data_IF_819534031819
#
_entry.id   IF_819534031819
#
_cell.length_a   1.000
_cell.length_b   1.000
_cell.length_c   1.000
_cell.angle_alpha   90.00
_cell.angle_beta   90.00
_cell.angle_gamma   90.00
#
_symmetry.space_group_name_H-M   'P 1'
#
loop_
_entity.id
_entity.type
_entity.pdbx_description
1 polymer ?
#
# COMPACT_ATOMS: atom_id res chain seq x y z
N UNK A 1 -59.58 -14.24 1.48
CA UNK A 1 -58.88 -14.31 3.01
C UNK A 1 -57.82 -14.91 2.97
N UNK A 2 -56.75 -13.85 2.50
CA UNK A 2 -55.18 -14.85 2.46
C UNK A 2 -54.39 -13.11 2.46
N UNK A 3 -54.66 -12.65 3.21
CA UNK A 3 -53.79 -11.55 3.77
C UNK A 3 -53.20 -11.23 5.37
N UNK A 4 -52.10 -12.79 4.95
CA UNK A 4 -51.50 -12.05 5.91
C UNK A 4 -49.73 -12.14 5.01
N UNK A 5 -49.41 -10.99 5.74
CA UNK A 5 -48.41 -9.95 4.92
C UNK A 5 -47.21 -10.75 5.42
N UNK A 6 -46.47 -11.99 4.55
CA UNK A 6 -45.50 -12.77 4.86
C UNK A 6 -44.51 -12.45 3.91
N UNK A 7 -43.66 -11.52 4.03
CA UNK A 7 -42.60 -11.17 3.15
C UNK A 7 -41.54 -11.07 3.49
N UNK A 8 -40.20 -12.05 2.91
CA UNK A 8 -38.76 -11.54 3.17
C UNK A 8 -38.22 -9.92 2.96
N UNK A 9 -37.81 -10.11 4.15
CA UNK A 9 -36.89 -8.87 4.31
C UNK A 9 -37.09 -7.53 2.63
N UNK A 10 -36.30 -8.52 1.68
CA UNK A 10 -36.14 -7.71 0.12
C UNK A 10 -37.77 -7.62 -0.22
N UNK A 11 -38.47 -8.32 -0.18
CA UNK A 11 -40.08 -8.39 -0.56
C UNK A 11 -40.90 -6.93 -0.14
N UNK A 12 -40.20 -7.04 1.59
CA UNK A 12 -41.23 -5.43 2.15
C UNK A 12 -40.37 -4.27 1.77
N UNK A 13 -39.47 -4.33 1.09
CA UNK A 13 -38.60 -2.81 1.06
C UNK A 13 -39.01 -2.78 -0.14
N UNK A 14 -39.36 -3.49 -1.15
CA UNK A 14 -39.65 -3.41 -2.69
C UNK A 14 -40.70 -2.81 -2.53
N UNK A 15 -41.58 -3.56 -1.97
CA UNK A 15 -43.18 -3.18 -1.75
C UNK A 15 -43.09 -1.72 -0.63
N UNK A 16 -42.35 -1.17 -0.56
CA UNK A 16 -42.62 -0.03 0.55
C UNK A 16 -42.33 0.79 -0.65
N UNK A 17 -41.25 0.70 -1.67
CA UNK A 17 -40.58 1.37 -2.57
C UNK A 17 -41.73 1.68 -3.76
N UNK A 18 -42.32 0.57 -4.35
CA UNK A 18 -43.34 0.56 -5.03
C UNK A 18 -44.59 1.25 -4.74
N UNK A 19 -45.45 1.50 -3.44
CA UNK A 19 -46.37 2.21 -3.07
C UNK A 19 -45.97 3.07 -2.84
N UNK A 20 -44.47 3.53 -2.44
CA UNK A 20 -44.65 5.37 -2.21
C UNK A 20 -43.68 5.91 -3.02
N UNK A 21 -44.04 5.30 -4.59
CA UNK A 21 -42.93 5.83 -5.73
C UNK A 21 -42.92 7.51 -5.68
N UNK A 22 -43.75 8.03 -5.75
CA UNK A 22 -43.39 9.48 -5.80
C UNK A 22 -42.82 10.25 -4.62
N UNK A 23 -42.76 9.41 -3.24
CA UNK A 23 -42.13 10.30 -2.04
C UNK A 23 -40.57 9.64 -2.13
N UNK A 24 -40.57 8.67 -2.54
CA UNK A 24 -39.30 8.09 -2.38
C UNK A 24 -38.43 8.22 -3.83
N UNK A 25 -38.90 9.00 -4.91
CA UNK A 25 -37.99 9.22 -6.14
C UNK A 25 -37.59 8.05 -6.76
N UNK A 26 -38.55 6.67 -6.73
CA UNK A 26 -38.20 5.94 -6.85
C UNK A 26 -39.24 5.67 -8.23
N UNK A 27 -38.16 4.91 -9.76
CA UNK A 27 -39.05 4.64 -11.01
C UNK A 27 -40.14 3.23 -10.49
N UNK A 28 -41.37 3.90 -11.38
CA UNK A 28 -42.53 2.86 -11.27
C UNK A 28 -42.39 1.09 -11.84
N UNK A 29 -41.44 1.30 -12.29
CA UNK A 29 -40.63 0.23 -13.13
C UNK A 29 -39.32 -0.35 -12.79
N UNK A 30 -39.27 -1.08 -11.71
CA UNK A 30 -37.66 -1.39 -11.34
C UNK A 30 -37.39 -2.81 -11.95
N UNK A 31 -36.40 -2.93 -12.52
CA UNK A 31 -35.74 -4.54 -12.65
C UNK A 31 -34.82 -4.56 -11.69
N UNK A 32 -35.20 -5.85 -11.09
CA UNK A 32 -34.18 -5.87 -10.04
C UNK A 32 -33.09 -7.00 -10.52
N UNK A 33 -31.55 -6.48 -10.45
CA UNK A 33 -30.78 -7.28 -11.21
C UNK A 33 -29.80 -8.10 -9.90
N UNK A 34 -30.15 -9.30 -10.13
CA UNK A 34 -29.89 -10.82 -9.59
C UNK A 34 -28.21 -11.05 -9.17
N UNK A 35 -27.81 -10.62 -10.11
CA UNK A 35 -26.17 -10.98 -10.35
C UNK A 35 -25.69 -9.16 -10.71
N UNK A 36 -25.00 -8.39 -9.40
CA UNK A 36 -24.02 -7.21 -10.10
C UNK A 36 -22.92 -7.53 -10.49
N UNK A 37 -21.99 -9.05 -10.69
CA UNK A 37 -21.13 -9.24 -10.56
C UNK A 37 -20.45 -8.15 -11.85
N UNK A 38 -20.77 -8.66 -13.15
CA UNK A 38 -20.91 -7.67 -14.10
C UNK A 38 -20.54 -6.36 -14.00
N UNK A 39 -21.59 -5.27 -13.09
CA UNK A 39 -21.26 -4.06 -13.30
C UNK A 39 -20.92 -4.03 -12.31
N UNK A 40 -19.95 -4.69 -11.05
CA UNK A 40 -19.11 -3.96 -10.49
C UNK A 40 -17.94 -4.55 -11.52
N UNK A 41 -17.53 -5.25 -12.15
CA UNK A 41 -16.27 -5.50 -13.04
C UNK A 41 -16.12 -4.31 -14.09
N UNK A 42 -17.13 -3.67 -14.39
CA UNK A 42 -17.31 -3.06 -15.34
C UNK A 42 -16.97 -1.54 -14.97
N UNK A 43 -17.44 -1.05 -13.85
CA UNK A 43 -16.77 -0.17 -12.98
C UNK A 43 -15.56 0.53 -12.69
N UNK A 44 -14.82 -1.54 -12.13
CA UNK A 44 -13.24 -1.65 -11.68
C UNK A 44 -12.60 -1.36 -13.30
N UNK A 45 -13.62 -2.01 -14.00
CA UNK A 45 -12.31 -1.53 -15.36
C UNK A 45 -12.51 -0.14 -15.72
N UNK A 46 -13.69 0.52 -15.50
CA UNK A 46 -13.36 1.77 -15.95
C UNK A 46 -12.62 2.55 -14.72
N UNK A 47 -12.94 2.32 -14.20
CA UNK A 47 -11.77 2.71 -13.20
C UNK A 47 -10.17 2.73 -13.37
N UNK A 48 -9.96 1.88 -13.91
CA UNK A 48 -8.50 1.27 -14.18
C UNK A 48 -8.37 2.02 -15.97
N UNK A 49 -9.00 2.07 -16.80
CA UNK A 49 -8.57 2.79 -18.07
C UNK A 49 -8.64 3.85 -17.64
N UNK A 50 -9.45 4.58 -16.59
CA UNK A 50 -9.19 6.38 -16.27
C UNK A 50 -7.81 6.50 -15.50
N UNK A 51 -7.48 6.11 -14.56
CA UNK A 51 -6.61 6.19 -13.74
C UNK A 51 -5.60 5.62 -13.58
N UNK A 52 -5.13 3.77 -14.42
CA UNK A 52 -4.35 2.85 -14.36
C UNK A 52 -3.38 3.19 -15.92
N UNK A 53 -4.23 3.34 -16.90
CA UNK A 53 -3.94 3.92 -18.36
C UNK A 53 -2.77 5.02 -18.57
N UNK A 54 -3.43 6.19 -17.99
CA UNK A 54 -2.48 6.92 -17.94
C UNK A 54 -0.96 7.43 -17.49
N UNK A 55 -1.12 6.20 -16.80
CA UNK A 55 0.49 6.28 -15.66
C UNK A 55 1.42 6.29 -16.68
N UNK A 56 2.57 6.71 -16.23
CA UNK A 56 3.24 6.97 -16.98
C UNK A 56 4.53 5.52 -16.14
N UNK A 57 5.67 4.94 -16.93
CA UNK A 57 5.52 3.50 -17.31
C UNK A 57 5.90 3.16 -15.83
N UNK A 58 7.36 3.70 -14.89
CA UNK A 58 7.44 3.07 -13.90
C UNK A 58 6.46 2.90 -13.22
N UNK A 59 5.67 3.69 -12.62
CA UNK A 59 4.49 3.85 -11.67
C UNK A 59 3.35 2.92 -12.05
N UNK A 60 3.08 2.67 -13.61
CA UNK A 60 2.35 1.43 -14.04
C UNK A 60 2.75 -0.13 -14.08
N UNK A 61 3.92 -0.17 -13.81
CA UNK A 61 4.87 -1.16 -13.62
C UNK A 61 4.60 -1.55 -11.58
N UNK A 62 5.33 -0.50 -11.23
CA UNK A 62 4.56 -0.79 -9.40
C UNK A 62 2.82 -1.16 -9.84
N UNK A 63 2.01 -0.41 -10.37
CA UNK A 63 0.83 -0.42 -10.00
C UNK A 63 0.32 -2.53 -10.49
N UNK A 64 1.13 -2.84 -11.43
CA UNK A 64 1.51 -4.00 -12.07
C UNK A 64 1.98 -5.05 -11.66
N UNK A 65 2.57 -4.63 -10.58
CA UNK A 65 3.19 -5.63 -9.36
C UNK A 65 2.53 -5.97 -8.55
N UNK A 66 1.57 -4.75 -8.01
CA UNK A 66 0.55 -5.14 -7.03
C UNK A 66 -0.80 -6.03 -7.81
N UNK A 67 -1.26 -5.48 -9.02
CA UNK A 67 -2.74 -5.84 -9.73
C UNK A 67 -2.32 -6.14 -11.24
N UNK A 68 -2.45 -7.44 -11.72
CA UNK A 68 -1.69 -8.06 -12.91
C UNK A 68 -3.27 -7.35 -13.92
N UNK A 69 -4.28 -6.55 -13.41
CA UNK A 69 -5.63 -5.91 -14.07
C UNK A 69 -6.47 -5.58 -13.38
N UNK A 70 -7.21 -4.77 -13.63
CA UNK A 70 -9.01 -4.74 -13.09
C UNK A 70 -9.74 -5.73 -12.17
N UNK A 71 -9.62 -7.01 -12.62
CA UNK A 71 -9.72 -7.96 -12.13
C UNK A 71 -9.30 -8.00 -10.83
N UNK A 72 -7.94 -7.96 -10.29
CA UNK A 72 -7.05 -8.09 -9.54
C UNK A 72 -7.32 -6.97 -8.59
N UNK A 73 -7.45 -5.67 -8.58
CA UNK A 73 -7.95 -4.89 -7.79
C UNK A 73 -9.50 -5.19 -7.68
N UNK A 74 -10.31 -5.67 -8.13
CA UNK A 74 -12.12 -5.82 -7.91
C UNK A 74 -11.66 -6.94 -6.44
N UNK A 75 -11.14 -7.89 -6.87
CA UNK A 75 -11.01 -9.04 -5.64
C UNK A 75 -10.61 -8.86 -3.74
N UNK A 76 -9.64 -7.32 -4.69
CA UNK A 76 -8.99 -7.09 -3.26
C UNK A 76 -9.90 -6.25 -2.31
N UNK A 77 -11.05 -5.37 -3.33
CA UNK A 77 -12.44 -4.52 -2.79
C UNK A 77 -13.71 -4.78 -2.62
N UNK A 78 -13.57 -6.14 -3.39
CA UNK A 78 -14.92 -6.58 -3.37
C UNK A 78 -15.84 -6.32 -2.09
N UNK A 79 -15.08 -7.01 -0.89
CA UNK A 79 -15.64 -7.25 -0.10
C UNK A 79 -16.25 -5.85 1.11
N UNK A 80 -16.02 -4.22 0.15
CA UNK A 80 -16.16 -3.29 0.51
C UNK A 80 -17.03 -2.56 -0.32
N UNK A 81 -17.45 -3.11 -1.40
CA UNK A 81 -18.44 -2.57 -2.25
C UNK A 81 -19.94 -3.09 -2.31
N UNK A 82 -19.62 -3.95 -0.71
CA UNK A 82 -21.47 -4.62 -0.24
C UNK A 82 -21.53 -3.69 0.58
N UNK A 83 -23.00 -3.41 0.69
CA UNK A 83 -23.70 -2.63 1.78
C UNK A 83 -22.67 -1.32 2.07
N UNK A 84 -22.85 -0.99 2.95
CA UNK A 84 -22.38 0.54 3.40
C UNK A 84 -20.86 0.72 3.16
N UNK A 85 -20.32 2.31 2.60
CA UNK A 85 -19.36 2.26 2.42
C UNK A 85 -18.42 2.33 3.64
N UNK A 86 -17.27 1.89 3.28
CA UNK A 86 -16.62 2.35 4.55
C UNK A 86 -15.36 2.82 5.29
N UNK A 87 -15.48 3.46 6.64
CA UNK A 87 -14.84 4.82 6.66
C UNK A 87 -13.39 4.29 6.71
N UNK A 88 -12.71 5.32 6.03
CA UNK A 88 -10.83 5.20 5.82
C UNK A 88 -10.92 5.95 6.91
N UNK A 89 -10.13 5.70 8.33
CA UNK A 89 -9.85 6.54 9.49
C UNK A 89 -8.69 7.34 9.09
N UNK A 90 -7.73 6.74 8.26
CA UNK A 90 -6.43 7.70 7.42
C UNK A 90 -6.26 7.28 6.13
N UNK A 91 -7.69 8.58 5.47
CA UNK A 91 -7.50 8.48 4.04
C UNK A 91 -5.88 9.25 3.74
N UNK A 92 -5.53 9.00 2.48
CA UNK A 92 -4.37 10.08 2.20
C UNK A 92 -5.14 11.00 1.63
N UNK A 93 -3.96 12.35 1.43
CA UNK A 93 -4.20 13.54 2.08
C UNK A 93 -5.16 13.73 0.23
N UNK A 94 -6.02 14.99 -0.20
CA UNK A 94 -6.81 15.08 -1.11
C UNK A 94 -6.39 14.98 -2.29
N UNK A 95 -5.01 16.06 -2.21
CA UNK A 95 -4.14 16.87 -2.92
C UNK A 95 -3.21 15.78 -3.82
N UNK A 96 -3.40 14.19 -3.03
CA UNK A 96 -1.87 13.73 -2.97
C UNK A 96 -2.22 12.37 -4.38
N UNK A 97 -1.06 12.40 -5.31
CA UNK A 97 -1.23 11.53 -6.82
C UNK A 97 -0.56 10.30 -6.57
N UNK A 98 -0.82 9.25 -7.35
CA UNK A 98 0.73 8.28 -7.06
C UNK A 98 1.92 9.27 -7.84
N UNK A 99 1.60 9.60 -8.77
CA UNK A 99 2.98 10.50 -8.90
C UNK A 99 3.78 11.26 -7.83
N UNK A 100 3.29 11.99 -7.31
CA UNK A 100 3.75 12.37 -5.66
C UNK A 100 4.20 11.45 -5.00
N UNK A 101 3.30 10.57 -4.51
CA UNK A 101 3.70 9.31 -3.68
C UNK A 101 5.15 8.74 -4.58
N UNK A 102 4.99 7.98 -5.58
CA UNK A 102 6.09 7.46 -5.92
C UNK A 102 7.05 8.30 -6.30
N UNK A 103 7.62 9.70 -6.23
CA UNK A 103 8.60 10.65 -6.39
C UNK A 103 9.15 10.61 -4.72
N UNK A 104 8.05 11.01 -3.97
CA UNK A 104 8.21 10.91 -2.13
C UNK A 104 9.31 9.29 -2.06
N UNK A 105 8.46 8.20 -2.37
CA UNK A 105 9.40 6.92 -2.24
C UNK A 105 10.40 6.81 -2.82
N UNK A 106 10.70 7.34 -4.18
CA UNK A 106 12.35 7.15 -4.93
C UNK A 106 12.84 8.07 -3.82
N UNK A 107 12.82 9.11 -3.77
CA UNK A 107 13.37 10.21 -3.13
C UNK A 107 13.68 9.77 -1.27
N UNK A 108 13.20 8.87 -0.95
CA UNK A 108 13.18 8.71 0.52
C UNK A 108 14.48 7.40 0.20
N UNK A 109 14.35 6.44 -0.87
CA UNK A 109 14.87 5.36 -1.13
C UNK A 109 16.37 5.93 -1.64
N UNK A 110 16.59 7.16 -2.63
CA UNK A 110 17.48 7.48 -3.15
C UNK A 110 18.18 8.13 -2.30
N UNK A 111 18.30 8.64 -0.84
CA UNK A 111 18.24 9.55 0.16
C UNK A 111 19.49 8.55 1.10
N UNK A 112 18.85 7.27 1.10
CA UNK A 112 19.38 6.23 2.28
C UNK A 112 20.35 5.91 1.39
N UNK A 113 20.60 5.57 -0.31
CA UNK A 113 21.32 4.96 -0.74
C UNK A 113 22.45 6.32 -0.85
N UNK A 114 22.23 7.93 -1.00
CA UNK A 114 22.90 8.83 -1.02
C UNK A 114 24.02 8.24 0.43
N UNK A 115 23.41 8.36 1.90
CA UNK A 115 24.08 8.21 3.12
C UNK A 115 24.80 6.76 3.13
N UNK A 116 24.60 5.86 2.35
CA UNK A 116 25.12 4.52 2.21
C UNK A 116 26.72 4.84 1.97
N UNK A 117 26.03 5.83 0.76
CA UNK A 117 27.57 5.89 -0.02
C UNK A 117 28.68 6.81 0.69
N UNK A 118 28.08 8.11 1.46
CA UNK A 118 28.87 8.89 2.00
C UNK A 118 29.79 8.14 3.47
N UNK A 119 28.58 7.15 3.88
CA UNK A 119 29.36 6.61 5.32
C UNK A 119 29.50 5.38 5.17
N UNK A 120 29.64 4.20 4.13
CA UNK A 120 30.29 2.83 4.01
C UNK A 120 31.39 2.78 4.29
N UNK A 121 32.58 3.57 4.34
CA UNK A 121 33.64 3.82 4.68
C UNK A 121 33.96 3.25 6.58
N UNK A 122 33.53 4.15 6.95
CA UNK A 122 33.21 4.60 8.80
C UNK A 122 32.58 3.05 9.12
N UNK A 123 32.10 2.81 8.38
CA UNK A 123 31.23 1.64 9.20
C UNK A 123 31.44 0.66 9.49
N UNK A 124 32.67 0.10 9.02
CA UNK A 124 33.54 -1.35 9.81
C UNK A 124 33.99 -1.05 11.24
N UNK A 125 35.27 0.37 10.40
CA UNK A 125 35.45 1.19 12.06
C UNK A 125 34.76 1.42 13.18
N UNK A 126 33.38 1.77 13.23
CA UNK A 126 32.53 1.85 14.08
C UNK A 126 31.81 0.61 14.43
N UNK A 127 31.62 -0.36 13.76
CA UNK A 127 30.78 -1.38 14.32
C UNK A 127 32.24 -2.62 15.20
N UNK A 128 33.20 -2.38 14.92
CA UNK A 128 34.54 -2.90 15.43
C UNK A 128 34.82 -2.17 16.45
N UNK A 129 34.39 -1.16 16.93
CA UNK A 129 34.74 0.25 18.26
C UNK A 129 33.54 -0.44 19.43
N UNK A 130 32.81 -0.94 18.85
CA UNK A 130 31.37 -0.88 19.10
C UNK A 130 31.64 -2.61 20.60
N UNK A 131 30.31 -2.37 21.19
CA UNK A 131 29.68 -3.97 22.07
C UNK A 131 29.48 -4.85 21.36
N UNK A 132 29.09 -4.92 20.04
CA UNK A 132 28.13 -5.64 18.95
C UNK A 132 28.99 -7.48 19.38
N UNK A 133 28.10 -8.28 19.55
CA UNK A 133 28.23 -9.81 19.56
C UNK A 133 28.74 -10.51 18.69
N UNK A 134 30.11 -10.42 18.54
CA UNK A 134 30.30 -10.85 17.03
C UNK A 134 29.94 -12.45 16.49
N UNK A 135 29.25 -13.13 17.97
CA UNK A 135 28.91 -14.30 17.56
C UNK A 135 27.32 -14.43 16.68
N UNK A 136 26.77 -12.95 17.05
CA UNK A 136 25.92 -12.90 16.69
C UNK A 136 25.30 -12.07 15.03
N UNK A 137 26.38 -11.49 14.90
CA UNK A 137 27.26 -10.61 13.82
C UNK A 137 28.27 -10.46 13.80
N UNK A 138 28.69 -11.41 12.85
CA UNK A 138 30.10 -12.18 11.99
C UNK A 138 30.56 -11.05 11.31
N UNK A 139 32.02 -11.35 11.32
CA UNK A 139 32.59 -10.31 10.66
C UNK A 139 32.26 -10.64 8.82
N UNK A 140 32.45 -12.32 8.50
CA UNK A 140 31.89 -12.66 6.91
C UNK A 140 30.68 -12.38 6.65
N UNK A 141 29.55 -12.48 7.16
CA UNK A 141 28.50 -11.75 7.28
C UNK A 141 28.16 -10.51 6.78
N UNK A 142 28.78 -9.92 7.96
CA UNK A 142 29.29 -8.18 7.56
C UNK A 142 29.77 -7.71 6.53
N UNK A 143 31.00 -7.93 5.46
CA UNK A 143 31.15 -7.90 4.66
C UNK A 143 30.25 -8.13 3.58
N UNK A 144 29.69 -8.88 3.58
CA UNK A 144 28.90 -9.29 2.43
C UNK A 144 27.74 -8.78 2.05
N UNK A 145 26.76 -8.23 3.60
CA UNK A 145 26.08 -7.38 3.75
C UNK A 145 26.45 -6.20 3.31
N UNK A 146 27.30 -5.26 4.04
CA UNK A 146 28.18 -4.21 3.12
C UNK A 146 28.02 -4.60 1.60
N UNK A 147 28.75 -5.45 0.83
CA UNK A 147 29.08 -5.30 -0.25
C UNK A 147 27.56 -5.25 -1.20
N UNK A 148 26.72 -5.84 -0.97
CA UNK A 148 25.20 -5.73 -1.32
C UNK A 148 24.59 -4.99 -1.06
N UNK A 149 24.58 -4.13 0.10
CA UNK A 149 23.98 -2.78 0.26
C UNK A 149 24.95 -1.56 -0.82
N UNK A 150 25.92 -1.78 -0.68
CA UNK A 150 26.65 -1.19 -1.70
C UNK A 150 26.44 -0.88 -3.11
N UNK A 151 26.57 -2.34 -3.43
CA UNK A 151 26.43 -2.56 -5.13
C UNK A 151 24.44 -2.31 -5.35
N UNK A 152 23.61 -2.54 -4.47
CA UNK A 152 22.55 -1.62 -4.38
C UNK A 152 22.32 -0.19 -4.14
N UNK A 153 23.02 0.27 -3.64
CA UNK A 153 23.06 2.01 -3.44
C UNK A 153 24.02 2.48 -4.69
N UNK A 154 24.45 1.89 -5.41
CA UNK A 154 25.03 2.10 -7.06
C UNK A 154 24.22 2.21 -7.89
N UNK A 155 22.71 1.29 -8.13
CA UNK A 155 22.22 1.12 -9.07
C UNK A 155 20.89 2.02 -8.97
N UNK A 156 20.38 2.69 -10.27
CA UNK A 156 19.17 3.43 -10.30
C UNK A 156 18.49 2.66 -9.84
N UNK A 157 17.36 3.45 -8.83
CA UNK A 157 16.21 3.27 -8.11
C UNK A 157 14.60 3.15 -9.32
N UNK A 158 14.79 1.79 -9.43
CA UNK A 158 13.21 1.75 -10.72
C UNK A 158 12.48 0.95 -9.71
N UNK A 159 12.41 0.79 -8.40
CA UNK A 159 11.21 0.10 -7.87
C UNK A 159 11.58 0.45 -6.37
N UNK A 160 10.50 -0.62 -5.51
CA UNK A 160 10.29 0.01 -4.01
C UNK A 160 10.97 -1.50 -2.94
N UNK A 161 11.96 -1.95 -4.06
CA UNK A 161 12.38 -3.04 -2.97
C UNK A 161 13.83 -2.57 -2.38
N UNK A 162 13.80 -3.00 -1.27
CA UNK A 162 15.11 -2.81 -0.56
C UNK A 162 16.16 -4.12 -0.23
N UNK A 163 16.76 -4.52 -0.33
CA UNK A 163 17.84 -5.38 -0.45
C UNK A 163 17.50 -6.12 1.43
N UNK A 164 17.60 -7.12 1.93
CA UNK A 164 16.96 -7.42 3.25
C UNK A 164 18.32 -7.08 4.15
N UNK A 165 19.14 -7.19 3.84
CA UNK A 165 20.72 -6.74 4.09
C UNK A 165 20.68 -5.81 4.68
N UNK A 166 19.78 -4.61 4.42
CA UNK A 166 19.40 -3.31 4.52
C UNK A 166 19.33 -3.18 5.75
N UNK A 167 18.28 -3.86 6.49
CA UNK A 167 17.63 -4.12 8.12
C UNK A 167 18.47 -4.37 8.98
N UNK A 168 19.96 -5.26 8.35
CA UNK A 168 21.17 -5.65 9.80
C UNK A 168 21.36 -4.14 9.84
N UNK A 169 22.05 -3.32 9.49
CA UNK A 169 22.23 -1.78 9.71
C UNK A 169 21.00 -0.88 9.98
N UNK A 170 20.10 -1.03 10.30
CA UNK A 170 18.99 -0.35 10.93
C UNK A 170 19.61 -0.39 12.59
N UNK A 171 19.07 0.75 13.10
CA UNK A 171 19.39 1.07 15.21
C UNK A 171 19.00 -0.24 15.88
N UNK A 172 17.85 -0.30 15.58
CA UNK A 172 16.88 -1.42 16.16
C UNK A 172 18.02 -2.35 16.38
N UNK A 173 17.74 -2.87 15.08
CA UNK A 173 18.52 -4.31 14.63
C UNK A 173 20.06 -4.43 15.27
N UNK A 174 20.66 -3.36 15.45
CA UNK A 174 22.06 -3.23 16.14
C UNK A 174 21.89 -3.46 17.45
N UNK A 175 21.15 -2.79 18.17
CA UNK A 175 20.84 -2.89 19.55
C UNK A 175 20.41 -4.14 20.09
N UNK A 176 19.67 -4.94 19.53
CA UNK A 176 19.45 -6.66 19.48
C UNK A 176 20.75 -7.11 19.64
N UNK A 177 21.78 -6.81 18.77
CA UNK A 177 22.66 -7.81 18.76
C UNK A 177 23.83 -7.07 19.26
N UNK A 178 23.73 -6.01 20.29
CA UNK A 178 24.67 -5.37 21.04
C UNK A 178 24.95 -6.09 22.42
N UNK A 179 26.13 -6.81 22.72
CA UNK A 179 26.10 -7.66 24.65
C UNK A 179 25.41 -7.02 25.92
N UNK A 180 24.75 -7.62 26.27
CA UNK A 180 23.93 -6.53 27.56
C UNK A 180 25.40 -5.87 28.51
N UNK A 181 25.35 -4.41 28.82
CA UNK A 181 26.13 -3.34 29.07
C UNK A 181 27.54 -2.90 28.31
N UNK A 182 26.93 -3.22 26.99
CA UNK A 182 27.62 -2.95 25.99
C UNK A 182 27.86 -1.14 24.89
N UNK A 183 28.17 -0.88 24.05
CA UNK A 183 28.10 0.45 23.90
C UNK A 183 27.69 -0.04 22.19
N UNK A 184 26.14 -0.09 21.84
CA UNK A 184 25.55 0.41 20.60
C UNK A 184 26.16 1.06 19.48
N UNK A 185 26.68 0.65 18.70
CA UNK A 185 27.09 1.46 17.89
C UNK A 185 25.91 2.09 17.12
N UNK A 186 26.33 3.76 17.07
CA UNK A 186 25.59 4.67 16.78
C UNK A 186 25.95 5.59 15.70
N UNK A 187 24.82 5.98 14.87
CA UNK A 187 25.03 6.58 13.23
C UNK A 187 23.84 6.79 12.77
N UNK A 188 23.88 8.00 12.46
CA UNK A 188 22.83 8.50 11.00
C UNK A 188 21.96 7.86 10.70
N UNK A 189 22.90 7.30 9.62
CA UNK A 189 22.35 6.25 8.65
C UNK A 189 21.49 5.19 9.46
N UNK A 190 21.49 4.90 10.73
CA UNK A 190 21.00 3.48 10.85
C UNK A 190 19.73 3.91 11.46
N UNK A 191 19.34 5.37 11.67
CA UNK A 191 18.03 5.57 12.42
C UNK A 191 17.32 6.13 10.63
N UNK A 192 17.79 6.50 10.07
CA UNK A 192 17.35 7.04 8.71
C UNK A 192 16.81 5.94 8.16
N UNK A 193 18.00 4.50 7.98
CA UNK A 193 17.13 2.97 7.60
C UNK A 193 15.87 2.84 8.27
N UNK A 194 16.00 2.93 9.93
CA UNK A 194 14.78 2.43 10.82
C UNK A 194 13.02 3.18 10.15
N UNK A 195 13.85 4.63 10.14
CA UNK A 195 12.83 5.28 9.03
C UNK A 195 12.04 5.15 8.22
N UNK A 196 13.17 4.36 7.28
CA UNK A 196 12.44 4.40 5.70
C UNK A 196 11.90 2.58 6.07
N UNK A 197 12.42 1.61 7.26
CA UNK A 197 11.53 0.47 7.25
C UNK A 197 10.64 0.76 8.07
N UNK A 198 10.46 1.43 8.78
CA UNK A 198 9.10 1.97 9.39
C UNK A 198 7.71 2.45 8.98
N UNK A 199 8.31 2.49 7.65
CA UNK A 199 6.70 2.91 6.77
C UNK A 199 6.71 2.45 5.47
N UNK A 200 5.21 1.79 4.81
CA UNK A 200 4.98 1.11 3.67
C UNK A 200 5.69 1.94 2.83
N UNK A 201 7.02 1.43 2.25
CA UNK A 201 6.71 1.62 0.60
C UNK A 201 5.96 1.17 -0.64
N UNK A 202 4.57 1.69 -0.82
CA UNK A 202 3.34 1.48 -1.56
C UNK A 202 2.77 2.53 -1.94
N UNK A 203 2.13 2.26 -3.29
CA UNK A 203 1.10 2.73 -4.07
C UNK A 203 -0.37 2.09 -3.47
N UNK A 204 -0.02 1.30 -3.00
CA UNK A 204 -1.38 0.11 -2.61
C UNK A 204 -2.64 0.73 -1.81
N UNK A 205 -2.77 1.66 -0.93
CA UNK A 205 -3.70 2.28 -0.08
C UNK A 205 -4.38 3.63 -0.80
N UNK A 206 -3.39 3.99 -1.28
CA UNK A 206 -4.01 5.23 -2.33
C UNK A 206 -5.04 4.71 -3.59
N UNK A 207 -4.43 3.57 -4.23
CA UNK A 207 -5.07 3.13 -5.04
C UNK A 207 -6.71 2.63 -4.62
N UNK A 208 -6.27 1.39 -3.61
CA UNK A 208 -8.01 1.23 -3.01
C UNK A 208 -8.75 2.54 -2.57
N UNK A 209 -8.06 3.19 -1.99
CA UNK A 209 -9.14 4.61 -1.50
C UNK A 209 -9.33 5.37 -2.50
N UNK A 210 -8.54 5.32 -3.43
CA UNK A 210 -9.60 6.08 -4.72
C UNK A 210 -10.29 5.41 -5.36
N UNK A 211 -10.41 3.82 -5.76
CA UNK A 211 -11.05 2.51 -6.31
C UNK A 211 -12.72 3.10 -5.50
N UNK A 212 -12.46 2.69 -3.92
CA UNK A 212 -13.50 2.86 -3.36
C UNK A 212 -14.08 4.85 -3.63
N UNK A 213 -13.50 5.61 -3.46
CA UNK A 213 -14.25 6.79 -3.39
C UNK A 213 -14.53 6.65 -4.61
N UNK A 214 -14.27 6.36 -5.92
CA UNK A 214 -14.87 6.46 -7.30
C UNK A 214 -16.20 5.33 -7.70
N UNK A 215 -16.57 4.55 -6.19
CA UNK A 215 -18.02 3.58 -6.54
C UNK A 215 -18.77 5.27 -6.01
N UNK A 216 -18.29 6.26 -5.54
CA UNK A 216 -20.17 7.27 -5.02
C UNK A 216 -20.57 8.14 -6.25
N UNK A 217 -19.70 7.83 -7.55
CA UNK A 217 -20.01 8.89 -8.45
C UNK A 217 -20.36 7.30 -9.29
N UNK A 218 -20.85 6.37 -9.44
CA UNK A 218 -21.22 5.58 -10.39
C UNK A 218 -22.87 5.08 -9.64
N UNK A 219 -23.14 5.11 -8.45
CA UNK A 219 -24.32 5.40 -7.98
C UNK A 219 -24.78 6.36 -7.72
N UNK A 220 -24.37 7.33 -8.27
CA UNK A 220 -25.45 9.08 -8.58
C UNK A 220 -25.93 8.90 -10.19
N UNK A 221 -25.60 8.02 -11.14
CA UNK A 221 -26.63 8.00 -12.20
C UNK A 221 -27.26 6.98 -12.44
#
# INVERSE_FOLDING_TARGET
>A
MDEAAVFTIHGFCQRMLSLNAFESGMLFEQQLIEDESLLRYQACADFWRRHCYPLPRDIAQVVFETWKGPQALLRDIDRYLQGEAPVIKAPPPDDETLASRHEQILARINQIKQQWRDSVDELDGLLEASGIDRRKFNRANQGKWIEKISAWAQEETQSYQLPDALEKFSQRFLEERTKAGGITPQHPLFVAIDELLSEPLTLRDLVITRALIARALITRC
#
